data_IF_868600464591
#
_entry.id   IF_868600464591
#
_cell.length_a   1.000
_cell.length_b   1.000
_cell.length_c   1.000
_cell.angle_alpha   90.00
_cell.angle_beta   90.00
_cell.angle_gamma   90.00
#
_symmetry.space_group_name_H-M   'P 1'
#
loop_
_entity.id
_entity.type
_entity.pdbx_description
1 polymer ?
#
# COMPACT_ATOMS: atom_id res chain seq x y z
N UNK A 1 1.72 -43.74 0.40
CA UNK A 1 -0.43 -44.03 0.04
C UNK A 1 -0.37 -44.86 0.92
N UNK A 2 -1.63 -44.57 1.92
CA UNK A 2 -2.15 -45.63 3.35
C UNK A 2 -2.41 -46.68 2.48
N UNK A 3 -2.39 -47.81 3.17
CA UNK A 3 -2.20 -49.41 2.38
C UNK A 3 -3.50 -49.27 3.28
N UNK A 4 -4.84 -49.33 2.13
CA UNK A 4 -6.09 -50.01 3.19
C UNK A 4 -6.10 -51.07 3.09
N UNK A 5 -5.93 -51.91 4.10
CA UNK A 5 -5.93 -53.19 3.96
C UNK A 5 -8.26 -53.10 4.73
N UNK A 6 -8.23 -54.32 3.77
CA UNK A 6 -9.54 -54.65 4.27
C UNK A 6 -10.00 -55.35 5.80
N UNK A 7 -10.27 -54.72 6.45
CA UNK A 7 -10.57 -55.74 7.54
C UNK A 7 -11.17 -57.23 7.87
N UNK A 8 -10.55 -58.11 8.54
CA UNK A 8 -11.14 -59.40 8.54
C UNK A 8 -12.39 -59.86 8.39
N UNK A 9 -13.37 -59.04 9.16
CA UNK A 9 -14.46 -58.67 8.79
C UNK A 9 -15.56 -59.29 7.76
N UNK A 10 -15.00 -57.88 6.77
CA UNK A 10 -15.41 -58.03 5.66
C UNK A 10 -14.98 -58.75 4.39
N UNK A 11 -13.91 -58.96 4.68
CA UNK A 11 -12.76 -60.47 3.82
C UNK A 11 -13.68 -61.67 4.09
N UNK A 12 -13.79 -62.36 5.21
CA UNK A 12 -14.38 -63.08 5.44
C UNK A 12 -15.68 -63.16 5.07
N UNK A 13 -16.63 -62.38 4.77
CA UNK A 13 -17.98 -61.93 3.86
C UNK A 13 -17.81 -61.86 2.53
N UNK A 14 -16.64 -60.86 1.81
CA UNK A 14 -16.80 -60.80 0.98
C UNK A 14 -16.25 -62.13 -0.19
N UNK A 15 -15.09 -62.61 0.36
CA UNK A 15 -13.98 -63.35 -0.16
C UNK A 15 -12.47 -62.23 -0.92
N UNK A 16 -12.24 -63.54 -0.91
CA UNK A 16 -10.60 -62.83 -1.70
C UNK A 16 -10.63 -62.07 -2.91
N UNK A 17 -11.50 -62.49 -3.70
CA UNK A 17 -11.94 -61.41 -5.07
C UNK A 17 -12.90 -60.14 -4.49
N UNK A 18 -13.78 -59.87 -3.75
CA UNK A 18 -14.33 -59.09 -3.08
C UNK A 18 -13.89 -57.98 -2.60
N UNK A 19 -12.92 -58.69 -1.76
CA UNK A 19 -11.92 -57.55 -0.98
C UNK A 19 -11.05 -56.87 -1.56
N UNK A 20 -10.66 -57.71 -3.02
CA UNK A 20 -9.65 -56.89 -3.59
C UNK A 20 -10.24 -55.83 -4.51
N UNK A 21 -11.43 -55.91 -4.93
CA UNK A 21 -12.24 -55.34 -5.74
C UNK A 21 -12.45 -54.11 -5.09
N UNK A 22 -13.23 -53.94 -3.86
CA UNK A 22 -13.04 -53.17 -2.99
C UNK A 22 -12.15 -52.41 -2.26
N UNK A 23 -10.98 -52.77 -2.59
CA UNK A 23 -9.32 -52.45 -2.49
C UNK A 23 -9.31 -51.33 -3.19
N UNK A 24 -9.79 -52.05 -4.57
CA UNK A 24 -9.28 -51.07 -5.77
C UNK A 24 -10.47 -50.56 -6.03
N UNK A 25 -11.73 -50.01 -5.93
CA UNK A 25 -12.57 -49.12 -5.88
C UNK A 25 -12.55 -48.03 -4.77
N UNK A 26 -11.92 -47.93 -3.68
CA UNK A 26 -11.45 -47.50 -2.77
C UNK A 26 -10.89 -46.22 -3.22
N UNK A 27 -9.48 -47.08 -3.25
CA UNK A 27 -8.19 -47.06 -3.81
C UNK A 27 -8.22 -45.74 -5.42
N UNK A 28 -9.41 -46.15 -6.62
CA UNK A 28 -10.01 -45.02 -7.36
C UNK A 28 -10.48 -43.86 -6.41
N UNK A 29 -11.58 -44.15 -6.03
CA UNK A 29 -12.67 -43.05 -5.40
C UNK A 29 -11.49 -42.10 -4.42
N UNK A 30 -10.41 -42.35 -3.64
CA UNK A 30 -9.36 -41.49 -3.10
C UNK A 30 -8.58 -40.87 -3.83
N UNK A 31 -8.41 -41.63 -4.93
CA UNK A 31 -7.65 -40.81 -5.87
C UNK A 31 -8.05 -39.51 -6.75
N UNK A 32 -9.32 -39.89 -6.88
CA UNK A 32 -10.17 -39.25 -7.60
C UNK A 32 -10.67 -37.86 -6.68
N UNK A 33 -11.15 -38.52 -5.17
CA UNK A 33 -11.25 -37.34 -4.36
C UNK A 33 -9.94 -36.10 -4.18
N UNK A 34 -9.02 -37.01 -3.97
CA UNK A 34 -8.21 -36.30 -3.98
C UNK A 34 -7.40 -34.86 -5.17
N UNK A 35 -7.87 -35.62 -6.20
CA UNK A 35 -7.75 -34.58 -7.75
C UNK A 35 -8.54 -33.84 -7.48
N UNK A 36 -9.72 -33.88 -7.20
CA UNK A 36 -11.04 -33.08 -6.98
C UNK A 36 -10.83 -31.90 -5.61
N UNK A 37 -9.90 -32.77 -4.59
CA UNK A 37 -9.45 -31.33 -3.80
C UNK A 37 -8.43 -30.49 -3.95
N UNK A 38 -7.54 -30.88 -4.67
CA UNK A 38 -6.67 -30.45 -5.27
C UNK A 38 -6.94 -29.29 -6.21
N UNK A 39 -8.02 -29.64 -6.90
CA UNK A 39 -8.36 -28.16 -8.11
C UNK A 39 -9.22 -27.51 -7.45
N UNK A 40 -9.82 -27.94 -6.66
CA UNK A 40 -10.53 -26.93 -5.40
C UNK A 40 -10.19 -25.94 -5.02
N UNK A 41 -8.60 -26.56 -4.31
CA UNK A 41 -7.83 -25.53 -3.13
C UNK A 41 -6.77 -24.54 -4.28
N UNK A 42 -6.14 -25.52 -5.67
CA UNK A 42 -5.81 -24.57 -6.64
C UNK A 42 -6.40 -23.19 -7.18
N UNK A 43 -8.19 -23.38 -7.79
CA UNK A 43 -8.94 -22.37 -7.96
C UNK A 43 -8.99 -21.10 -6.78
N UNK A 44 -9.40 -21.69 -5.52
CA UNK A 44 -9.54 -20.75 -4.07
C UNK A 44 -8.58 -20.14 -4.34
N UNK A 45 -7.23 -20.65 -4.31
CA UNK A 45 -5.95 -20.16 -4.04
C UNK A 45 -5.87 -19.20 -5.13
N UNK A 46 -6.15 -19.37 -6.52
CA UNK A 46 -5.93 -18.06 -7.29
C UNK A 46 -6.83 -17.12 -7.36
N UNK A 47 -7.86 -17.26 -6.99
CA UNK A 47 -9.01 -16.47 -6.68
C UNK A 47 -8.53 -15.40 -5.75
N UNK A 48 -8.41 -15.90 -4.72
CA UNK A 48 -7.88 -15.25 -3.56
C UNK A 48 -6.45 -14.24 -3.59
N UNK A 49 -5.60 -14.91 -4.52
CA UNK A 49 -4.26 -14.17 -4.73
C UNK A 49 -4.41 -13.44 -5.88
N UNK A 50 -5.55 -12.99 -6.57
CA UNK A 50 -6.22 -11.94 -7.87
C UNK A 50 -6.79 -11.10 -6.94
N UNK A 51 -7.62 -11.68 -5.88
CA UNK A 51 -8.31 -10.53 -4.90
C UNK A 51 -7.32 -9.59 -4.31
N UNK A 52 -6.11 -10.44 -3.93
CA UNK A 52 -5.57 -9.14 -2.96
C UNK A 52 -4.23 -9.31 -3.63
N UNK A 53 -3.92 -9.54 -4.69
CA UNK A 53 -2.97 -8.30 -5.63
C UNK A 53 -3.91 -7.05 -6.35
N UNK A 54 -5.07 -7.20 -6.44
CA UNK A 54 -6.14 -6.52 -6.88
C UNK A 54 -6.53 -5.05 -5.90
N UNK A 55 -6.09 -6.03 -4.71
CA UNK A 55 -6.55 -4.66 -3.52
C UNK A 55 -5.20 -3.98 -3.18
N UNK A 56 -3.92 -4.59 -2.88
CA UNK A 56 -2.97 -4.10 -2.88
C UNK A 56 -2.52 -3.06 -4.23
N UNK A 57 -2.89 -3.06 -4.99
CA UNK A 57 -2.45 -2.61 -6.24
C UNK A 57 -3.63 -0.77 -6.31
N UNK A 58 -4.67 -1.00 -5.77
CA UNK A 58 -5.56 -0.50 -5.29
C UNK A 58 -5.59 0.48 -4.49
N UNK A 59 -4.70 0.15 -3.47
CA UNK A 59 -4.36 0.60 -1.90
C UNK A 59 -2.75 1.33 -2.33
N UNK A 60 -1.83 1.05 -2.94
CA UNK A 60 -1.10 1.72 -3.42
C UNK A 60 -1.27 2.67 -4.79
N UNK A 61 -2.19 2.66 -5.64
CA UNK A 61 -3.06 3.60 -5.88
C UNK A 61 -3.36 4.83 -5.35
N UNK A 62 -3.95 4.44 -4.16
CA UNK A 62 -4.17 5.36 -2.95
C UNK A 62 -3.01 6.34 -2.74
N UNK A 63 -2.58 5.10 -1.85
CA UNK A 63 -1.47 5.75 -1.06
C UNK A 63 -0.40 7.11 -2.14
N UNK A 64 0.00 6.97 -3.75
CA UNK A 64 0.67 7.20 -4.49
C UNK A 64 -0.33 9.14 -4.25
N UNK A 65 -1.60 8.79 -5.21
CA UNK A 65 -2.18 10.00 -5.28
C UNK A 65 -2.10 10.70 -3.84
N UNK A 66 -2.40 10.64 -2.61
CA UNK A 66 -2.45 11.22 -1.63
C UNK A 66 -0.94 11.86 -1.20
N UNK A 67 -0.29 11.02 -1.67
CA UNK A 67 1.34 11.70 -1.38
C UNK A 67 1.80 12.78 -2.38
N UNK A 68 0.88 12.89 -3.75
CA UNK A 68 0.98 14.16 -4.59
C UNK A 68 0.31 14.94 -4.26
N UNK A 69 -0.67 14.52 -3.61
CA UNK A 69 -1.88 15.74 -3.33
C UNK A 69 -1.12 16.62 -1.75
N UNK A 70 -0.80 15.49 -1.13
CA UNK A 70 0.55 16.46 0.57
C UNK A 70 1.63 17.18 -0.77
N UNK A 71 2.46 16.41 -1.94
CA UNK A 71 3.49 17.40 -1.86
C UNK A 71 3.40 18.12 -2.49
N UNK A 72 1.71 18.97 -3.23
CA UNK A 72 1.24 19.60 -3.87
C UNK A 72 1.03 20.85 -2.73
N UNK A 73 0.64 20.45 -1.91
CA UNK A 73 0.08 21.06 -0.66
C UNK A 73 1.28 22.07 0.24
N UNK A 74 1.93 20.82 0.42
CA UNK A 74 3.41 21.47 0.97
C UNK A 74 4.49 22.69 0.23
N UNK A 75 4.39 22.33 -1.00
CA UNK A 75 5.36 23.16 -2.02
C UNK A 75 4.06 24.80 -2.13
N UNK A 76 2.53 24.28 -2.03
CA UNK A 76 1.49 25.88 -1.99
C UNK A 76 2.22 26.63 -0.98
N UNK A 77 2.21 25.96 0.40
CA UNK A 77 2.34 26.43 1.57
C UNK A 77 3.78 27.27 1.80
N UNK A 78 5.02 26.40 1.01
CA UNK A 78 6.18 27.34 1.25
C UNK A 78 6.48 28.29 0.69
N UNK A 79 5.56 28.39 -1.04
CA UNK A 79 5.65 29.47 -1.63
C UNK A 79 5.10 30.54 -1.20
N UNK A 80 4.00 30.55 -0.80
CA UNK A 80 3.01 31.50 0.65
C UNK A 80 4.11 31.83 1.77
N UNK A 81 4.82 30.91 2.12
CA UNK A 81 5.44 31.36 3.73
C UNK A 81 6.58 32.21 2.59
N UNK A 82 7.56 31.88 1.40
CA UNK A 82 8.51 32.88 0.75
C UNK A 82 7.74 34.10 0.64
N UNK A 83 6.80 34.17 -0.40
CA UNK A 83 5.93 35.37 -0.63
C UNK A 83 5.72 36.48 0.33
N UNK A 84 5.28 35.98 1.80
CA UNK A 84 5.31 36.64 2.88
C UNK A 84 6.57 36.92 3.39
N UNK A 85 7.19 36.71 3.58
CA UNK A 85 9.07 36.51 4.13
C UNK A 85 9.20 38.05 3.04
N UNK A 86 9.35 37.89 1.84
CA UNK A 86 9.74 38.56 0.78
C UNK A 86 8.98 40.05 1.01
N UNK A 87 7.94 40.19 1.44
CA UNK A 87 6.96 41.25 1.72
C UNK A 87 7.47 41.97 2.54
N UNK A 88 7.31 41.07 3.64
CA UNK A 88 8.21 41.59 5.21
C UNK A 88 9.24 42.27 4.98
N UNK A 89 10.53 41.64 4.60
CA UNK A 89 12.20 42.09 3.79
C UNK A 89 11.88 43.72 2.92
N UNK A 90 10.51 43.84 2.09
CA UNK A 90 10.55 44.73 1.31
C UNK A 90 9.87 45.61 2.19
N UNK A 91 8.55 45.68 3.25
CA UNK A 91 8.62 46.49 3.86
C UNK A 91 9.67 47.27 4.82
N UNK A 92 10.07 46.09 5.68
CA UNK A 92 11.18 46.58 6.70
C UNK A 92 12.58 47.48 5.77
N UNK A 93 12.89 47.07 4.63
CA UNK A 93 13.82 47.83 3.93
C UNK A 93 13.42 49.36 3.72
N UNK A 94 11.96 49.43 3.30
CA UNK A 94 11.28 50.79 3.10
C UNK A 94 11.57 51.51 4.28
N UNK A 95 11.44 50.98 5.43
CA UNK A 95 10.98 51.81 6.77
C UNK A 95 12.68 52.19 7.04
N UNK A 96 13.88 51.58 6.70
CA UNK A 96 14.65 51.53 7.16
C UNK A 96 15.39 52.77 6.30
N UNK A 97 15.10 52.84 4.63
CA UNK A 97 15.94 53.58 3.56
C UNK A 97 14.55 55.07 4.19
N UNK A 98 13.48 54.91 4.60
CA UNK A 98 12.96 56.10 4.84
C UNK A 98 13.96 56.94 6.22
N UNK A 99 14.21 55.80 7.23
CA UNK A 99 14.75 56.37 8.30
C UNK A 99 16.02 56.78 8.06
N UNK A 100 16.66 55.87 7.71
CA UNK A 100 18.18 56.82 6.89
C UNK A 100 18.04 57.38 6.21
N UNK A 101 17.27 58.23 5.05
CA UNK A 101 17.10 59.17 4.55
C UNK A 101 17.12 60.47 5.23
N UNK A 102 15.79 60.29 6.28
CA UNK A 102 15.47 61.32 7.65
C UNK A 102 16.78 61.86 8.38
N UNK A 103 17.41 60.84 8.46
CA UNK A 103 18.41 61.12 9.21
C UNK A 103 19.85 61.74 8.58
N UNK A 104 20.05 61.63 7.10
CA UNK A 104 21.20 62.00 6.83
C UNK A 104 20.50 63.48 6.35
N UNK A 105 19.35 63.80 6.12
CA UNK A 105 18.69 64.76 5.91
C UNK A 105 18.20 65.72 7.28
N UNK A 106 18.15 65.66 8.41
CA UNK A 106 18.43 66.21 9.53
C UNK A 106 20.20 66.20 9.77
N UNK A 107 20.95 65.15 9.73
CA UNK A 107 22.30 65.94 9.73
C UNK A 107 22.93 67.01 9.13
N UNK A 108 22.75 67.16 7.65
CA UNK A 108 22.81 67.79 6.66
C UNK A 108 22.18 69.17 7.23
N UNK A 109 20.69 69.59 7.34
CA UNK A 109 20.17 70.76 8.16
C UNK A 109 20.87 71.16 9.21
N UNK A 110 21.32 70.36 10.53
CA UNK A 110 21.86 70.63 11.41
C UNK A 110 23.07 71.22 11.09
N UNK A 111 23.95 70.53 10.12
CA UNK A 111 24.92 71.43 9.87
C UNK A 111 24.82 72.52 8.63
N UNK A 112 24.38 72.78 7.94
CA UNK A 112 23.79 74.22 7.29
C UNK A 112 23.58 75.28 8.20
N UNK A 113 22.40 74.68 9.22
CA UNK A 113 22.27 76.14 10.34
C UNK A 113 23.13 76.21 10.67
N UNK A 114 24.43 76.16 11.32
CA UNK A 114 25.24 76.70 11.78
C UNK A 114 26.01 77.40 11.25
#
# INVERSE_FOLDING_TARGET
MPIITVPRALRERLGEEGAEALVQLINQATEAARGDMVAVVEEKFERRLTEEASKLRAEVGQLRSELVERIESVRSELTGRIESVRSELIKWMFLFWVGQIGAVVGILFAFFRR
#
